data_IF_380132518481
#
_entry.id   IF_380132518481
#
_cell.length_a   1.000
_cell.length_b   1.000
_cell.length_c   1.000
_cell.angle_alpha   90.00
_cell.angle_beta   90.00
_cell.angle_gamma   90.00
#
_symmetry.space_group_name_H-M   'P 1'
#
loop_
_entity.id
_entity.type
_entity.pdbx_description
1 polymer ?
#
# COMPACT_ATOMS: atom_id res chain seq x y z
N UNK A 1 29.47 -2.49 -9.19
CA UNK A 1 28.59 -2.40 -7.94
C UNK A 1 27.34 -1.58 -7.62
N UNK A 2 27.77 -0.15 -8.51
CA UNK A 2 26.81 1.02 -8.35
C UNK A 2 25.45 0.56 -8.74
N UNK A 3 24.83 -0.16 -9.47
CA UNK A 3 23.28 -0.20 -9.68
C UNK A 3 22.30 -1.07 -8.95
N UNK A 4 22.94 -1.80 -7.79
CA UNK A 4 22.57 -2.56 -7.41
C UNK A 4 22.15 -1.45 -5.94
N UNK A 5 22.80 -0.66 -5.71
CA UNK A 5 22.86 0.62 -4.58
C UNK A 5 21.88 1.65 -4.95
N UNK A 6 22.09 2.08 -6.53
CA UNK A 6 20.96 2.66 -6.96
C UNK A 6 19.33 1.57 -6.75
N UNK A 7 19.36 0.28 -7.04
CA UNK A 7 18.48 -0.20 -6.92
C UNK A 7 17.52 -0.36 -5.50
N UNK A 8 19.17 -0.49 -4.20
CA UNK A 8 18.46 -0.61 -3.54
C UNK A 8 17.84 0.73 -2.59
N UNK A 9 18.26 1.64 -3.09
CA UNK A 9 17.80 2.75 -2.61
C UNK A 9 16.87 3.19 -3.33
N UNK A 10 16.18 2.98 -4.49
CA UNK A 10 14.63 3.31 -5.12
C UNK A 10 13.68 2.20 -4.39
N UNK A 11 14.15 0.85 -3.94
CA UNK A 11 13.21 -0.03 -3.20
C UNK A 11 12.95 0.75 -2.15
N UNK A 12 14.15 1.41 -1.24
CA UNK A 12 14.07 2.06 0.38
C UNK A 12 13.03 3.39 0.17
N UNK A 13 13.19 4.00 -0.81
CA UNK A 13 12.19 5.07 -1.01
C UNK A 13 10.91 4.90 -1.45
N UNK A 14 10.75 3.47 -2.53
CA UNK A 14 9.13 2.85 -2.67
C UNK A 14 8.51 2.28 -2.03
N UNK A 15 9.31 1.79 -0.50
CA UNK A 15 8.70 1.35 0.64
C UNK A 15 8.38 2.42 1.42
N UNK A 16 9.34 3.36 1.44
CA UNK A 16 8.61 4.66 2.37
C UNK A 16 7.16 4.89 1.99
N UNK A 17 7.04 5.62 0.78
CA UNK A 17 6.07 5.94 0.06
C UNK A 17 4.89 5.32 0.04
N UNK A 18 4.93 4.03 -0.04
CA UNK A 18 4.18 2.96 -0.08
C UNK A 18 3.18 2.81 1.44
N UNK A 19 4.54 3.08 2.68
CA UNK A 19 4.18 3.22 3.94
C UNK A 19 3.46 4.30 4.24
N UNK A 20 3.71 5.64 3.57
CA UNK A 20 2.67 6.69 3.84
C UNK A 20 1.56 6.52 3.07
N UNK A 21 0.96 6.31 2.49
CA UNK A 21 0.04 5.66 1.16
C UNK A 21 -1.42 4.99 2.26
N UNK A 22 -0.26 4.16 2.83
CA UNK A 22 -0.64 3.01 3.93
C UNK A 22 -1.28 3.61 4.63
N UNK A 23 -1.09 4.57 5.37
CA UNK A 23 -1.16 5.37 6.54
C UNK A 23 -2.34 6.80 6.19
N UNK A 24 -2.10 7.13 5.32
CA UNK A 24 -3.61 8.10 4.62
C UNK A 24 -4.47 7.25 4.70
N UNK A 25 -4.35 6.04 4.03
CA UNK A 25 -5.89 5.19 3.28
C UNK A 25 -6.15 4.39 4.61
N UNK A 26 -5.73 4.14 5.72
CA UNK A 26 -6.49 4.22 6.87
C UNK A 26 -6.74 4.88 8.01
N UNK A 27 -6.22 6.51 7.82
CA UNK A 27 -6.68 7.62 8.41
C UNK A 27 -7.93 7.94 7.42
N UNK A 28 -8.12 8.32 6.05
CA UNK A 28 -9.36 8.03 5.87
C UNK A 28 -10.40 7.44 5.40
N UNK A 29 -9.84 6.03 5.22
CA UNK A 29 -10.98 4.72 6.04
C UNK A 29 -11.76 5.26 7.26
N UNK A 30 -11.07 5.64 8.75
CA UNK A 30 -11.44 5.86 9.27
C UNK A 30 -12.21 7.20 9.47
N UNK A 31 -12.15 7.60 8.97
CA UNK A 31 -12.79 9.50 8.72
C UNK A 31 -14.20 8.40 7.89
N UNK A 32 -14.23 8.40 7.02
CA UNK A 32 -15.60 8.19 6.39
C UNK A 32 -16.31 6.87 6.54
N UNK A 33 -15.91 6.42 8.09
CA UNK A 33 -16.71 4.95 8.41
C UNK A 33 -17.18 6.27 9.32
N UNK A 34 -16.68 7.33 10.34
CA UNK A 34 -17.30 8.05 11.20
C UNK A 34 -18.18 9.26 10.60
N UNK A 35 -18.03 10.06 9.36
CA UNK A 35 -18.84 10.43 8.77
C UNK A 35 -20.21 9.24 8.07
N UNK A 36 -19.78 7.85 7.49
CA UNK A 36 -20.99 6.96 7.64
C UNK A 36 -21.92 7.07 8.89
N UNK A 37 -21.47 6.67 9.94
CA UNK A 37 -21.97 6.41 11.20
C UNK A 37 -22.84 7.71 11.94
N UNK A 38 -22.31 9.16 11.25
CA UNK A 38 -23.14 10.44 11.83
C UNK A 38 -24.11 10.66 10.54
N UNK A 39 -24.43 10.41 9.50
CA UNK A 39 -25.27 10.70 8.06
C UNK A 39 -26.06 9.77 8.67
N UNK A 40 -26.40 8.69 8.87
CA UNK A 40 -26.90 7.49 9.05
C UNK A 40 -27.58 8.11 10.91
N UNK A 41 -27.57 8.54 11.09
CA UNK A 41 -28.30 8.93 12.75
C UNK A 41 -29.46 9.96 12.56
N UNK A 42 -29.45 10.69 10.81
CA UNK A 42 -30.54 11.70 10.62
C UNK A 42 -31.51 10.92 9.96
N UNK A 43 -33.00 11.21 9.98
CA UNK A 43 -34.38 10.40 9.79
C UNK A 43 -34.64 11.12 8.11
N UNK A 44 -33.23 11.31 7.42
CA UNK A 44 -33.59 12.20 5.81
C UNK A 44 -33.29 11.37 5.14
N UNK A 45 -33.93 10.95 3.84
CA UNK A 45 -33.48 9.41 3.02
C UNK A 45 -32.06 10.28 2.21
N UNK A 46 -32.10 11.46 1.81
CA UNK A 46 -31.40 12.39 0.96
C UNK A 46 -30.18 11.99 1.50
N UNK A 47 -29.61 11.90 2.65
CA UNK A 47 -28.49 12.03 3.78
C UNK A 47 -28.10 10.29 3.40
N UNK A 48 -29.12 9.60 3.38
CA UNK A 48 -29.17 8.55 3.55
C UNK A 48 -28.14 7.76 2.20
N UNK A 49 -28.49 8.13 1.10
CA UNK A 49 -27.40 7.77 0.03
C UNK A 49 -25.99 8.57 -0.21
N UNK A 50 -26.08 9.57 0.66
CA UNK A 50 -24.89 10.26 0.99
C UNK A 50 -23.62 9.06 1.93
N UNK A 51 -24.42 8.78 2.85
CA UNK A 51 -23.99 8.11 4.10
C UNK A 51 -23.63 6.50 3.18
N UNK A 52 -24.21 6.14 1.84
CA UNK A 52 -23.67 5.00 1.38
C UNK A 52 -22.70 5.55 0.96
N UNK A 53 -22.35 6.45 0.18
CA UNK A 53 -21.15 6.53 -0.66
C UNK A 53 -19.89 6.44 0.01
N UNK A 54 -20.60 7.23 1.78
CA UNK A 54 -19.20 6.96 2.58
C UNK A 54 -18.59 5.62 3.08
N UNK A 55 -19.78 4.84 3.03
CA UNK A 55 -19.38 3.55 3.33
C UNK A 55 -18.57 2.98 2.15
N UNK A 56 -19.00 3.03 1.24
CA UNK A 56 -18.37 2.50 -0.15
C UNK A 56 -16.79 3.16 0.12
N UNK A 57 -16.99 4.51 0.37
CA UNK A 57 -15.17 4.85 0.61
C UNK A 57 -14.48 4.45 1.26
N UNK A 58 -14.63 4.13 2.56
CA UNK A 58 -14.23 4.12 3.66
C UNK A 58 -13.87 2.42 3.09
N UNK A 59 -14.66 1.48 2.35
CA UNK A 59 -14.27 0.21 2.02
C UNK A 59 -13.16 0.18 1.07
N UNK A 60 -12.89 1.04 0.32
CA UNK A 60 -11.92 1.07 -0.90
C UNK A 60 -10.57 1.63 -0.03
N UNK A 61 -11.35 2.73 0.77
CA UNK A 61 -9.90 3.02 1.53
C UNK A 61 -8.96 2.27 2.38
N UNK A 62 -9.85 1.26 3.09
CA UNK A 62 -9.27 -0.32 3.57
C UNK A 62 -8.92 -0.94 2.39
N UNK A 63 -9.23 -1.20 1.44
CA UNK A 63 -8.40 -2.35 0.29
C UNK A 63 -7.43 -1.78 -0.04
N UNK A 64 -7.44 0.34 -0.14
CA UNK A 64 -6.03 0.51 -0.52
C UNK A 64 -4.78 0.48 0.76
N UNK A 65 -5.23 0.48 1.61
CA UNK A 65 -4.60 -0.02 2.88
C UNK A 65 -4.11 -1.07 2.86
N UNK A 66 -4.71 -2.38 2.50
CA UNK A 66 -4.05 -3.63 2.41
C UNK A 66 -3.56 -4.05 1.25
N UNK A 67 -3.52 -3.33 0.00
CA UNK A 67 -2.72 -3.26 -1.05
C UNK A 67 -1.36 -2.85 -0.88
N UNK A 68 -1.25 -1.71 0.06
CA UNK A 68 0.01 -0.92 0.16
C UNK A 68 0.61 -1.86 1.24
N UNK A 69 0.24 -2.31 2.12
CA UNK A 69 0.95 -3.88 3.15
C UNK A 69 1.30 -4.73 2.37
N UNK A 70 0.60 -5.44 1.36
CA UNK A 70 1.13 -6.19 0.73
C UNK A 70 2.25 -5.91 -0.37
N UNK A 71 2.35 -4.54 -0.98
CA UNK A 71 3.59 -4.00 -1.36
C UNK A 71 4.60 -3.89 -1.04
N UNK A 72 4.43 -3.34 0.63
CA UNK A 72 5.72 -3.24 1.11
C UNK A 72 6.58 -4.74 1.85
N UNK A 73 5.79 -5.38 2.04
CA UNK A 73 6.30 -6.87 2.48
C UNK A 73 7.19 -7.51 1.17
N UNK A 74 6.51 -7.37 -0.27
CA UNK A 74 6.99 -7.82 -1.57
C UNK A 74 8.20 -7.03 -1.58
N UNK A 75 8.55 -5.26 -1.36
CA UNK A 75 9.13 -4.68 -1.65
C UNK A 75 10.17 -5.49 -0.40
N UNK A 76 10.52 -5.14 0.48
CA UNK A 76 11.03 -6.12 1.92
C UNK A 76 11.68 -7.53 1.29
N UNK A 77 10.73 -8.45 0.66
CA UNK A 77 11.15 -9.85 0.27
C UNK A 77 12.21 -9.00 -0.60
N UNK A 78 12.27 -8.18 -1.72
CA UNK A 78 13.47 -8.30 -2.53
C UNK A 78 14.58 -7.74 -2.29
N UNK A 79 14.52 -6.62 -1.02
CA UNK A 79 15.45 -6.05 -0.64
C UNK A 79 16.42 -7.18 -0.08
N UNK A 80 16.18 -7.71 0.67
CA UNK A 80 16.30 -9.15 1.34
C UNK A 80 17.01 -10.43 0.60
N UNK A 81 16.40 -10.37 -1.00
CA UNK A 81 17.03 -11.18 -1.62
C UNK A 81 18.32 -10.43 -2.22
N UNK A 82 18.22 -9.30 -2.49
CA UNK A 82 19.85 -8.56 -2.83
C UNK A 82 20.66 -8.74 -1.64
N UNK A 83 19.91 -8.59 -0.51
CA UNK A 83 21.57 -8.79 0.16
C UNK A 83 21.98 -9.76 0.92
N UNK A 84 21.17 -11.25 0.08
CA UNK A 84 21.54 -12.40 -0.05
C UNK A 84 22.28 -12.43 -0.93
N UNK A 85 22.02 -11.59 -1.66
CA UNK A 85 23.22 -12.52 -3.59
C UNK A 85 22.13 -12.68 -4.23
N UNK A 86 21.38 -13.24 -3.83
CA UNK A 86 20.10 -14.17 -4.60
C UNK A 86 20.19 -13.61 -6.05
N UNK A 87 19.58 -12.22 -6.43
CA UNK A 87 19.53 -11.77 -7.66
C UNK A 87 20.48 -11.83 -8.67
N UNK A 88 22.16 -11.86 -8.30
CA UNK A 88 23.00 -11.46 -8.87
C UNK A 88 23.37 -12.68 -9.09
N UNK A 89 23.30 -14.17 -8.51
CA UNK A 89 23.83 -15.56 -8.93
C UNK A 89 22.97 -15.92 -10.23
N UNK A 90 21.37 -15.47 -9.68
CA UNK A 90 21.00 -16.36 -11.61
C UNK A 90 21.23 -15.71 -12.56
N UNK A 91 21.62 -14.43 -12.66
CA UNK A 91 22.18 -13.37 -14.06
C UNK A 91 23.44 -14.30 -14.62
N UNK A 92 24.53 -14.73 -13.39
CA UNK A 92 25.94 -15.01 -14.03
C UNK A 92 25.92 -16.54 -14.30
N UNK A 93 24.57 -17.40 -13.88
CA UNK A 93 24.27 -18.74 -14.45
C UNK A 93 23.91 -18.65 -15.82
N UNK A 94 22.91 -17.99 -16.26
CA UNK A 94 22.71 -17.87 -17.54
C UNK A 94 23.20 -16.89 -18.62
N UNK A 95 24.88 -16.67 -18.35
CA UNK A 95 26.08 -16.36 -18.90
C UNK A 95 26.74 -17.37 -19.87
N UNK A 96 26.65 -18.72 -18.28
CA UNK A 96 27.63 -19.29 -18.59
C UNK A 96 27.00 -20.91 -19.36
N UNK A 97 25.46 -20.79 -19.69
CA UNK A 97 25.34 -21.50 -20.95
C UNK A 97 24.72 -21.05 -21.86
#
# INVERSE_FOLDING_TARGET
>A
MDNYQDLKHTLSYLHSEINRIETMAGTLSTIEREHYNKLTSFDHREIMDIAVEEQNAARQLGTMKQMCLAMAEKIEGIKNAIDRGEIGESAKRAEIH
#
